data_IF_594535268750
#
_entry.id   IF_594535268750
#
_cell.length_a   1.000
_cell.length_b   1.000
_cell.length_c   1.000
_cell.angle_alpha   90.00
_cell.angle_beta   90.00
_cell.angle_gamma   90.00
#
_symmetry.space_group_name_H-M   'P 1'
#
loop_
_entity.id
_entity.type
_entity.pdbx_description
1 polymer ?
#
# COMPACT_ATOMS: atom_id res chain seq x y z
N UNK A 1 -12.95 11.15 5.08
CA UNK A 1 -12.08 10.15 4.64
C UNK A 1 -10.75 10.40 4.40
N UNK A 2 -9.98 8.80 4.47
CA UNK A 2 -8.55 9.28 4.36
C UNK A 2 -8.23 8.69 2.99
N UNK A 3 -7.52 9.71 2.67
CA UNK A 3 -6.65 9.14 0.85
C UNK A 3 -5.30 8.99 1.47
N UNK A 4 -5.11 7.76 0.79
CA UNK A 4 -3.47 7.38 0.84
C UNK A 4 -3.16 6.91 -0.28
N UNK A 5 -1.90 7.51 -0.73
CA UNK A 5 -1.21 7.87 -1.92
C UNK A 5 -0.52 6.14 -2.08
N UNK A 6 0.44 5.49 -3.18
CA UNK A 6 0.81 4.40 -3.17
C UNK A 6 2.18 5.54 -3.97
N UNK A 7 2.84 5.68 -3.76
CA UNK A 7 4.05 6.27 -3.84
C UNK A 7 5.42 5.54 -4.22
N UNK A 8 6.32 5.75 -5.23
CA UNK A 8 7.62 5.00 -5.34
C UNK A 8 8.57 6.08 -5.60
N UNK A 9 8.45 7.24 -5.52
CA UNK A 9 9.47 8.47 -5.63
C UNK A 9 8.80 9.74 -4.79
N UNK A 10 10.36 10.53 -4.44
CA UNK A 10 9.94 11.70 -3.61
C UNK A 10 9.34 12.42 -4.26
N UNK A 11 8.76 12.93 -5.90
CA UNK A 11 8.28 13.77 -6.65
C UNK A 11 6.52 12.96 -6.16
N UNK A 12 6.38 11.93 -6.19
CA UNK A 12 4.97 11.45 -5.94
C UNK A 12 4.72 11.74 -4.57
N UNK A 13 5.39 11.78 -3.65
CA UNK A 13 5.56 11.82 -2.20
C UNK A 13 5.00 13.09 -2.42
N UNK A 14 5.47 14.21 -2.40
CA UNK A 14 5.42 16.01 -2.72
C UNK A 14 4.04 15.76 -3.60
N UNK A 15 3.87 15.42 -5.03
CA UNK A 15 2.49 16.14 -5.20
C UNK A 15 1.63 15.08 -4.71
N UNK A 16 1.51 14.02 -3.85
CA UNK A 16 0.42 13.27 -2.77
C UNK A 16 -0.01 14.25 -1.64
N UNK A 17 1.15 15.38 -1.44
CA UNK A 17 1.05 15.78 -0.37
C UNK A 17 0.28 17.56 -0.56
N UNK A 18 0.82 17.84 -1.94
CA UNK A 18 0.67 19.11 -2.25
C UNK A 18 -0.80 19.04 -2.56
N UNK A 19 -1.24 17.80 -3.12
CA UNK A 19 -2.73 17.61 -3.57
C UNK A 19 -3.77 16.82 -2.53
N UNK A 20 -3.25 17.32 -1.42
CA UNK A 20 -4.20 17.07 -0.32
C UNK A 20 -4.66 15.56 0.33
N UNK A 21 -3.45 14.42 -0.19
CA UNK A 21 -3.24 13.15 0.51
C UNK A 21 -3.40 13.48 1.83
N UNK A 22 -4.09 12.41 2.69
CA UNK A 22 -3.85 12.20 4.03
C UNK A 22 -2.50 11.45 4.72
N UNK A 23 -2.25 10.46 3.65
CA UNK A 23 -1.24 9.28 3.88
C UNK A 23 -0.79 9.26 2.72
N UNK A 24 1.15 8.96 3.03
CA UNK A 24 1.52 7.98 1.85
C UNK A 24 2.15 6.95 2.01
N UNK A 25 1.80 5.93 1.59
CA UNK A 25 2.69 4.79 1.64
C UNK A 25 3.81 4.48 0.41
N UNK A 26 5.00 4.44 0.91
CA UNK A 26 6.11 4.49 0.24
C UNK A 26 6.43 2.59 0.01
N UNK A 27 6.80 2.94 -1.68
CA UNK A 27 7.20 1.41 -2.38
C UNK A 27 8.59 1.55 -2.99
N UNK A 28 9.51 0.48 -3.01
CA UNK A 28 10.43 -0.05 -3.97
C UNK A 28 9.48 -0.99 -5.27
N UNK A 29 9.78 -1.22 -5.88
CA UNK A 29 9.57 -2.60 -6.83
C UNK A 29 8.09 -2.56 -7.54
N UNK A 30 7.79 -1.47 -8.39
CA UNK A 30 6.56 -1.28 -8.99
C UNK A 30 6.20 -2.29 -9.83
N UNK A 31 6.88 -2.86 -10.36
CA UNK A 31 6.91 -4.15 -11.12
C UNK A 31 6.08 -5.89 -10.20
N UNK A 32 6.71 -5.34 -9.29
CA UNK A 32 5.95 -6.40 -8.46
C UNK A 32 5.09 -6.17 -7.54
N UNK A 33 4.26 -5.20 -7.45
CA UNK A 33 2.96 -4.85 -7.00
C UNK A 33 3.49 -4.34 -5.36
N UNK A 34 4.72 -3.51 -5.64
CA UNK A 34 5.37 -2.94 -4.33
C UNK A 34 5.94 -3.79 -3.49
N UNK A 35 7.56 -3.54 -3.26
CA UNK A 35 8.72 -4.20 -2.24
C UNK A 35 9.12 -2.86 -1.10
N UNK A 36 9.68 -3.52 -0.52
CA UNK A 36 10.49 -2.33 0.80
C UNK A 36 10.99 -1.30 -0.40
N UNK A 37 11.08 -0.18 0.16
CA UNK A 37 11.93 0.97 -0.44
C UNK A 37 13.28 1.03 -0.09
N UNK A 38 14.42 1.33 -0.63
CA UNK A 38 15.75 1.93 -0.08
C UNK A 38 15.82 2.67 0.70
N UNK A 39 16.61 3.37 1.86
CA UNK A 39 16.65 3.44 2.80
C UNK A 39 17.24 4.74 2.69
N UNK A 40 17.69 5.39 1.28
CA UNK A 40 17.87 6.52 0.89
C UNK A 40 16.57 6.90 0.59
N UNK A 41 15.62 6.55 -0.32
CA UNK A 41 14.15 6.88 -0.64
C UNK A 41 13.94 7.85 0.79
N UNK A 42 13.63 6.44 1.92
CA UNK A 42 12.55 6.82 3.03
C UNK A 42 13.39 7.99 3.92
N UNK A 43 14.36 8.20 4.07
CA UNK A 43 15.26 9.15 4.50
C UNK A 43 14.74 10.69 3.84
N UNK A 44 15.12 10.56 2.27
CA UNK A 44 14.71 11.67 1.25
C UNK A 44 13.39 12.24 1.93
N UNK A 45 12.64 11.39 1.63
CA UNK A 45 10.90 11.35 1.95
C UNK A 45 10.46 12.15 2.69
N UNK A 46 11.30 11.50 4.05
CA UNK A 46 10.72 12.00 5.41
C UNK A 46 11.56 13.53 5.85
N UNK A 47 12.25 13.96 4.74
CA UNK A 47 13.27 15.09 5.16
C UNK A 47 12.15 16.40 4.13
N UNK A 48 11.49 16.27 3.33
CA UNK A 48 10.36 16.92 2.54
C UNK A 48 8.90 16.59 2.89
N UNK A 49 8.77 15.62 3.06
CA UNK A 49 7.24 15.10 3.38
C UNK A 49 6.78 15.66 4.98
N UNK A 50 5.43 15.61 5.16
CA UNK A 50 5.07 16.18 6.95
C UNK A 50 3.86 15.27 7.30
N UNK A 51 3.14 14.94 5.75
CA UNK A 51 2.08 14.32 6.10
C UNK A 51 2.52 12.56 6.80
N UNK A 52 1.69 11.80 7.30
CA UNK A 52 1.95 10.36 7.52
C UNK A 52 2.57 9.84 6.79
N UNK A 53 3.86 9.00 6.78
CA UNK A 53 4.43 7.81 5.51
C UNK A 53 4.46 6.91 6.49
N UNK A 54 3.98 6.10 5.86
CA UNK A 54 3.93 4.39 5.77
C UNK A 54 4.58 3.65 4.86
N UNK A 55 5.63 3.05 5.25
CA UNK A 55 6.73 2.05 4.48
C UNK A 55 6.26 1.30 4.47
N UNK A 56 6.52 0.13 2.90
CA UNK A 56 6.47 -1.15 2.55
C UNK A 56 6.81 -2.05 3.10
N UNK A 57 6.85 -3.05 3.68
CA UNK A 57 7.67 -3.97 4.52
C UNK A 57 7.05 -5.15 3.61
N UNK A 58 8.05 -5.55 2.75
CA UNK A 58 7.64 -6.72 1.82
C UNK A 58 9.50 -6.94 0.84
N UNK A 59 9.90 -7.95 1.76
CA UNK A 59 11.49 -8.33 0.87
C UNK A 59 11.81 -8.56 -0.67
N UNK A 60 10.40 -9.04 -1.21
CA UNK A 60 10.36 -9.61 -2.70
C UNK A 60 8.63 -9.96 -2.79
N UNK A 61 9.32 -9.95 -4.46
CA UNK A 61 7.48 -10.16 -4.87
C UNK A 61 6.28 -11.40 -4.30
N UNK A 62 6.09 -11.54 -5.85
CA UNK A 62 5.72 -13.38 -5.58
C UNK A 62 4.14 -13.37 -4.50
N UNK A 63 4.56 -14.76 -3.37
CA UNK A 63 3.77 -15.03 -2.62
C UNK A 63 3.80 -14.31 -1.07
N UNK A 64 2.87 -14.61 0.22
CA UNK A 64 3.37 -14.30 1.25
C UNK A 64 3.79 -15.08 2.40
N UNK A 65 4.16 -16.37 2.24
CA UNK A 65 5.09 -17.16 2.92
C UNK A 65 5.93 -17.22 2.71
N UNK A 66 6.76 -16.54 3.97
CA UNK A 66 8.05 -15.86 3.98
C UNK A 66 8.70 -17.24 4.85
N UNK A 67 10.13 -17.48 4.33
CA UNK A 67 10.70 -18.19 5.42
C UNK A 67 11.43 -17.44 6.55
N UNK A 68 12.35 -18.05 7.26
CA UNK A 68 12.65 -17.61 8.94
C UNK A 68 13.78 -16.61 8.43
N UNK A 69 14.81 -16.49 7.06
CA UNK A 69 15.45 -15.38 6.54
C UNK A 69 14.75 -14.20 6.20
N UNK A 70 13.88 -14.48 5.34
CA UNK A 70 13.06 -13.27 4.86
C UNK A 70 12.28 -12.36 5.58
N UNK A 71 11.69 -12.83 6.75
CA UNK A 71 11.00 -12.69 8.23
C UNK A 71 12.64 -11.86 9.10
N UNK A 72 13.67 -12.42 9.02
CA UNK A 72 14.89 -11.50 9.46
C UNK A 72 15.00 -10.20 8.59
N UNK A 73 14.83 -10.34 7.71
CA UNK A 73 15.17 -8.72 6.47
C UNK A 73 13.87 -7.89 7.33
N UNK A 74 12.76 -8.45 7.52
CA UNK A 74 11.74 -7.48 7.43
C UNK A 74 12.09 -7.02 8.66
N UNK A 75 12.37 -7.59 9.67
CA UNK A 75 12.46 -7.17 11.02
C UNK A 75 13.59 -5.92 10.96
N UNK A 76 14.73 -6.42 10.32
CA UNK A 76 15.91 -4.90 9.73
C UNK A 76 15.10 -4.22 9.81
N UNK A 77 14.26 -4.26 8.29
CA UNK A 77 13.74 -2.99 7.77
C UNK A 77 12.50 -2.57 8.51
N UNK A 78 11.75 -3.00 9.01
CA UNK A 78 10.91 -1.99 10.19
C UNK A 78 11.81 -1.39 11.28
N UNK A 79 12.84 -1.92 11.45
CA UNK A 79 14.06 -1.06 12.56
C UNK A 79 14.43 0.02 11.70
N UNK A 80 14.97 -0.32 10.35
CA UNK A 80 15.43 1.26 9.68
C UNK A 80 14.20 1.77 9.11
N UNK A 81 13.40 1.44 8.80
CA UNK A 81 12.20 2.30 8.66
C UNK A 81 11.84 3.68 9.57
N UNK A 82 11.99 2.76 11.33
CA UNK A 82 11.58 3.51 12.28
C UNK A 82 12.86 4.39 12.62
N UNK A 83 14.12 4.05 12.42
CA UNK A 83 15.09 4.93 12.57
C UNK A 83 15.43 6.20 11.80
N UNK A 84 14.50 5.72 10.81
CA UNK A 84 14.39 6.88 9.20
C UNK A 84 13.19 7.88 9.20
N UNK A 85 12.64 7.81 10.49
CA UNK A 85 10.94 8.19 10.88
C UNK A 85 10.22 8.01 10.24
N UNK A 86 9.61 6.87 9.86
CA UNK A 86 8.82 6.80 9.00
C UNK A 86 7.51 6.69 10.45
N UNK A 87 6.26 6.38 10.10
CA UNK A 87 4.87 6.90 11.19
C UNK A 87 4.50 5.45 11.14
N UNK A 88 4.60 4.89 10.05
CA UNK A 88 3.77 3.59 9.75
C UNK A 88 4.48 2.39 9.26
N UNK A 89 3.80 1.03 9.01
CA UNK A 89 4.53 0.00 8.09
C UNK A 89 3.33 -0.26 7.69
N UNK A 90 3.57 -1.46 6.22
CA UNK A 90 2.48 -2.02 5.86
C UNK A 90 3.29 -3.28 5.36
N UNK A 91 2.76 -4.91 5.73
CA UNK A 91 3.33 -5.77 5.76
C UNK A 91 2.27 -6.94 5.44
N UNK A 92 1.97 -7.79 5.29
CA UNK A 92 1.15 -9.00 5.32
C UNK A 92 1.72 -10.48 5.84
N UNK A 93 1.91 -11.39 5.83
CA UNK A 93 2.14 -13.07 6.10
C UNK A 93 0.98 -13.89 6.28
N UNK A 94 1.15 -14.64 4.87
CA UNK A 94 0.16 -15.83 5.01
C UNK A 94 0.91 -17.12 5.35
N UNK A 95 -0.14 -17.93 5.68
CA UNK A 95 0.62 -19.90 5.68
C UNK A 95 0.36 -20.52 4.69
N UNK A 96 0.96 -21.53 4.11
CA UNK A 96 1.09 -22.35 2.55
C UNK A 96 -0.64 -22.59 2.25
N UNK A 97 -1.75 -22.40 3.38
CA UNK A 97 -2.66 -22.56 2.95
C UNK A 97 -3.57 -21.17 2.58
N UNK A 98 -2.79 -20.51 2.57
CA UNK A 98 -3.46 -18.97 2.41
C UNK A 98 -4.13 -18.38 3.46
N UNK A 99 -4.34 -18.82 4.85
CA UNK A 99 -4.50 -18.35 5.74
C UNK A 99 -3.47 -17.33 6.03
N UNK A 100 -4.19 -16.60 7.18
CA UNK A 100 -3.44 -15.05 7.83
C UNK A 100 -2.73 -15.45 8.93
N UNK A 101 -1.41 -15.91 8.77
CA UNK A 101 -0.71 -16.30 10.00
C UNK A 101 -0.25 -15.62 11.13
N UNK A 102 -1.05 -15.33 11.82
CA UNK A 102 -1.84 -14.58 12.95
C UNK A 102 -0.34 -14.65 13.84
N UNK A 103 0.68 -15.56 14.50
CA UNK A 103 1.30 -15.54 15.05
C UNK A 103 2.60 -14.87 14.61
N UNK A 104 3.09 -14.64 13.31
CA UNK A 104 4.17 -14.46 13.09
C UNK A 104 3.66 -12.55 12.42
N UNK A 105 2.58 -12.74 11.95
CA UNK A 105 1.66 -10.93 11.72
C UNK A 105 2.21 -10.49 12.75
N UNK A 106 1.34 -10.96 14.11
CA UNK A 106 1.48 -10.39 15.40
C UNK A 106 2.54 -9.76 15.97
N UNK A 107 3.88 -11.06 15.61
CA UNK A 107 5.52 -10.64 16.34
C UNK A 107 5.55 -9.23 15.97
N UNK A 108 5.59 -9.20 14.58
CA UNK A 108 6.03 -8.23 13.16
C UNK A 108 5.01 -6.77 13.67
N UNK A 109 4.15 -7.01 13.89
CA UNK A 109 2.90 -5.83 14.30
C UNK A 109 3.49 -4.87 15.55
N UNK A 110 3.97 -5.73 16.67
CA UNK A 110 4.29 -5.68 18.56
C UNK A 110 5.60 -5.10 18.23
N UNK A 111 6.77 -5.65 17.14
CA UNK A 111 8.07 -5.16 16.67
C UNK A 111 8.23 -3.62 16.45
N UNK A 112 7.03 -3.01 15.11
CA UNK A 112 6.87 -2.15 14.74
C UNK A 112 6.76 -0.94 15.65
N UNK A 113 5.91 -1.53 17.09
CA UNK A 113 5.35 -0.45 17.95
C UNK A 113 6.44 0.41 18.20
N UNK A 114 7.08 1.94 18.11
CA UNK A 114 5.15 2.24 18.40
C UNK A 114 4.68 3.08 16.89
N UNK A 115 5.36 2.82 15.76
CA UNK A 115 4.78 2.55 14.25
C UNK A 115 3.32 1.68 14.64
N UNK A 116 2.51 2.09 13.53
CA UNK A 116 0.80 1.37 13.28
C UNK A 116 1.68 0.73 11.89
N UNK A 117 0.50 -0.65 12.03
CA UNK A 117 0.69 -1.10 10.91
C UNK A 117 -0.55 -1.60 10.00
N UNK A 118 -0.45 -1.42 8.72
CA UNK A 118 -1.24 -1.97 7.54
C UNK A 118 -1.65 -3.14 7.27
N UNK A 119 -2.70 -4.13 7.72
CA UNK A 119 -2.37 -5.68 6.71
C UNK A 119 -2.58 -5.44 5.34
N UNK A 120 -1.47 -5.47 4.27
CA UNK A 120 -1.63 -5.30 3.22
C UNK A 120 -2.79 -6.43 2.07
N UNK A 121 -2.47 -6.01 0.60
CA UNK A 121 -3.06 -6.83 -0.31
C UNK A 121 -3.17 -8.54 0.23
N UNK A 122 -2.17 -9.14 0.81
CA UNK A 122 -2.74 -10.27 0.69
C UNK A 122 -3.67 -10.83 1.86
N UNK A 123 -4.43 -9.62 2.58
CA UNK A 123 -5.70 -9.93 2.79
C UNK A 123 -6.50 -10.39 1.80
N UNK A 124 -6.09 -10.04 0.04
CA UNK A 124 -6.89 -10.69 -1.07
C UNK A 124 -6.73 -11.94 -1.73
N UNK A 125 -5.91 -12.50 -1.01
CA UNK A 125 -5.30 -14.09 -1.52
C UNK A 125 -6.21 -15.09 -0.33
N UNK A 126 -6.80 -14.70 0.48
CA UNK A 126 -7.12 -15.65 1.30
C UNK A 126 -8.62 -16.16 1.09
N UNK A 127 -8.60 -17.74 1.61
CA UNK A 127 -9.80 -18.12 0.85
C UNK A 127 -11.12 -17.97 1.59
N UNK A 128 -11.23 -16.86 3.11
CA UNK A 128 -12.22 -17.02 3.98
C UNK A 128 -11.96 -15.20 4.35
N UNK A 129 -12.93 -14.01 4.05
CA UNK A 129 -12.55 -12.84 4.19
C UNK A 129 -12.83 -12.21 5.24
N UNK A 130 -13.95 -13.14 5.87
CA UNK A 130 -14.28 -12.89 7.56
C UNK A 130 -13.79 -13.86 8.17
N UNK A 131 -13.16 -14.96 7.97
CA UNK A 131 -12.18 -15.45 8.95
C UNK A 131 -10.80 -14.50 9.30
N UNK A 132 -10.23 -14.10 7.48
CA UNK A 132 -9.17 -13.24 7.32
C UNK A 132 -9.19 -12.01 8.42
N UNK A 133 -10.67 -11.22 8.39
CA UNK A 133 -10.32 -10.03 8.99
C UNK A 133 -10.51 -10.20 10.55
N UNK A 134 -11.02 -11.35 11.32
CA UNK A 134 -10.91 -11.60 12.17
C UNK A 134 -9.59 -11.81 12.90
N UNK A 135 -8.95 -13.06 12.05
CA UNK A 135 -7.29 -13.00 12.00
C UNK A 135 -6.40 -11.86 12.27
N UNK A 136 -6.48 -10.99 10.99
CA UNK A 136 -6.10 -9.58 11.26
C UNK A 136 -6.39 -8.66 12.67
N UNK A 137 -7.71 -8.73 13.26
CA UNK A 137 -7.80 -8.19 14.18
C UNK A 137 -6.79 -8.47 15.25
N UNK A 138 -6.87 -9.90 15.51
CA UNK A 138 -6.24 -10.45 16.38
C UNK A 138 -4.44 -10.56 16.61
N UNK A 139 -3.95 -9.81 15.47
CA UNK A 139 -2.80 -9.53 15.47
C UNK A 139 -2.36 -7.87 15.49
N UNK A 140 -3.22 -7.25 16.16
CA UNK A 140 -3.39 -5.95 16.27
C UNK A 140 -2.98 -4.93 15.35
N UNK A 141 -3.23 -5.03 14.13
CA UNK A 141 -2.82 -4.53 12.90
C UNK A 141 -4.33 -3.40 13.03
N UNK A 142 -3.71 -1.84 12.88
CA UNK A 142 -4.90 -0.76 12.95
C UNK A 142 -5.92 -0.62 11.62
N UNK A 143 -4.99 -1.03 10.44
CA UNK A 143 -5.68 -1.41 9.08
C UNK A 143 -5.75 -2.40 8.00
N UNK A 144 -6.25 -2.86 7.22
CA UNK A 144 -6.21 -3.94 6.01
C UNK A 144 -6.80 -2.86 4.66
N UNK A 145 -5.70 -3.21 4.28
CA UNK A 145 -5.83 -3.05 2.50
C UNK A 145 -6.39 -4.37 1.62
N UNK A 146 -7.80 -3.93 1.16
CA UNK A 146 -8.27 -4.60 0.30
C UNK A 146 -8.86 -4.48 -1.11
N UNK A 147 -8.63 -4.94 -1.84
CA UNK A 147 -9.74 -4.83 -3.52
C UNK A 147 -10.95 -5.72 -3.33
N UNK A 148 -11.52 -6.26 -1.92
CA UNK A 148 -12.38 -7.34 -1.72
C UNK A 148 -12.58 -8.56 -2.25
N UNK A 149 -11.28 -9.20 -2.67
CA UNK A 149 -10.72 -10.66 -3.31
C UNK A 149 -10.97 -10.12 -4.96
N UNK A 150 -10.90 -8.93 -5.51
CA UNK A 150 -11.48 -8.70 -6.82
C UNK A 150 -10.54 -7.96 -7.42
N UNK A 151 -9.95 -8.46 -9.10
CA UNK A 151 -9.00 -7.58 -9.85
C UNK A 151 -9.52 -5.56 -9.42
N UNK A 152 -10.70 -5.24 -8.94
CA UNK A 152 -10.47 -4.04 -8.90
C UNK A 152 -11.61 -4.03 -7.69
N UNK A 153 -11.23 -3.13 -6.77
CA UNK A 153 -12.31 -2.39 -5.98
C UNK A 153 -13.57 -2.08 -5.92
N UNK A 154 -13.77 -1.55 -7.54
CA UNK A 154 -15.18 -1.64 -7.75
C UNK A 154 -16.18 -2.71 -7.52
N UNK A 155 -15.46 -3.70 -8.47
CA UNK A 155 -15.87 -4.84 -8.73
C UNK A 155 -17.11 -5.25 -7.13
N UNK A 156 -16.01 -5.26 -6.28
CA UNK A 156 -16.30 -5.77 -4.65
C UNK A 156 -17.00 -5.09 -4.13
N UNK A 157 -17.88 -4.08 -4.41
CA UNK A 157 -18.83 -3.28 -3.09
C UNK A 157 -19.62 -3.76 -2.25
N UNK A 158 -20.32 -4.68 -2.28
CA UNK A 158 -21.05 -5.67 -1.47
C UNK A 158 -19.77 -6.34 -0.59
N UNK A 159 -18.82 -6.69 -0.70
CA UNK A 159 -17.88 -7.57 -0.09
C UNK A 159 -17.33 -6.42 1.35
N UNK A 160 -16.79 -5.48 0.31
CA UNK A 160 -16.29 -4.29 0.78
C UNK A 160 -17.57 -3.82 1.97
N UNK A 161 -18.28 -3.42 1.67
CA UNK A 161 -19.38 -3.40 2.37
C UNK A 161 -19.57 -4.24 3.61
N UNK A 162 -19.90 -5.04 3.63
CA UNK A 162 -19.79 -6.54 4.67
C UNK A 162 -18.43 -6.48 5.41
N UNK A 163 -17.53 -6.06 5.12
CA UNK A 163 -16.12 -6.23 5.67
C UNK A 163 -16.43 -4.88 6.65
N UNK A 164 -16.51 -3.54 6.06
CA UNK A 164 -16.43 -2.63 6.77
C UNK A 164 -17.64 -2.08 8.08
N UNK A 165 -18.78 -3.16 7.74
CA UNK A 165 -19.89 -3.22 8.48
C UNK A 165 -18.98 -4.36 10.08
N UNK A 166 -18.60 -5.49 9.45
CA UNK A 166 -18.16 -6.53 10.20
C UNK A 166 -16.88 -5.86 11.50
N UNK A 167 -15.63 -5.01 10.74
CA UNK A 167 -14.84 -4.32 11.55
C UNK A 167 -15.40 -3.30 11.92
N UNK A 168 -16.39 -2.68 12.31
CA UNK A 168 -16.73 -1.55 13.25
C UNK A 168 -15.59 -0.63 13.47
N UNK A 169 -15.57 -0.72 14.60
CA UNK A 169 -14.11 0.17 15.62
C UNK A 169 -13.18 -0.49 15.85
N UNK A 170 -13.31 -1.92 15.29
CA UNK A 170 -11.99 -2.73 15.66
C UNK A 170 -10.79 -2.28 14.85
N UNK A 171 -10.80 -2.01 13.44
CA UNK A 171 -10.13 -1.81 12.32
C UNK A 171 -10.39 -1.05 11.61
N UNK A 172 -9.44 -0.70 10.74
CA UNK A 172 -9.76 0.53 9.25
C UNK A 172 -9.92 -0.27 8.60
N UNK A 173 -10.96 -0.29 7.32
CA UNK A 173 -10.93 -0.89 6.18
C UNK A 173 -10.73 -0.07 5.34
N UNK A 174 -9.56 -0.44 3.98
CA UNK A 174 -9.22 0.78 3.44
C UNK A 174 -9.16 0.04 2.17
N UNK A 175 -10.35 0.43 1.15
CA UNK A 175 -10.13 0.03 -0.59
C UNK A 175 -9.51 0.28 -1.33
N UNK A 176 -8.95 -0.75 -1.99
CA UNK A 176 -7.31 -0.41 -3.08
C UNK A 176 -7.53 -1.41 -3.93
N UNK A 177 -6.79 -1.54 -5.48
CA UNK A 177 -7.05 -1.86 -6.23
C UNK A 177 -7.91 -1.48 -7.42
N UNK A 178 -7.23 -0.62 -8.19
CA UNK A 178 -7.70 0.17 -9.77
C UNK A 178 -8.81 1.73 -8.91
N UNK A 179 -8.53 2.32 -8.08
CA UNK A 179 -9.12 3.48 -7.52
C UNK A 179 -8.86 4.71 -8.01
N UNK A 180 -9.95 5.16 -8.75
CA UNK A 180 -9.39 6.34 -9.30
C UNK A 180 -10.95 7.66 -9.47
N UNK A 181 -10.57 8.81 -9.55
CA UNK A 181 -11.88 9.63 -9.48
C UNK A 181 -13.12 9.60 -9.80
N UNK A 182 -13.37 8.21 -10.91
CA UNK A 182 -14.65 8.26 -11.54
C UNK A 182 -15.27 7.31 -10.07
N UNK A 183 -14.97 5.97 -9.47
CA UNK A 183 -15.08 4.73 -9.10
C UNK A 183 -15.30 5.73 -7.44
N UNK A 184 -13.74 6.40 -7.00
CA UNK A 184 -13.95 6.67 -5.71
C UNK A 184 -15.17 7.18 -4.70
N UNK A 185 -16.09 8.14 -5.44
CA UNK A 185 -17.30 8.32 -4.72
C UNK A 185 -18.44 6.98 -4.07
N UNK A 186 -17.98 6.06 -5.48
CA UNK A 186 -18.81 4.69 -5.20
C UNK A 186 -18.23 3.55 -3.88
N UNK A 187 -17.01 4.11 -3.78
CA UNK A 187 -16.11 3.25 -2.88
C UNK A 187 -16.68 3.54 -1.62
N UNK A 188 -16.60 5.12 -1.12
CA UNK A 188 -16.65 5.59 -0.41
C UNK A 188 -18.08 5.64 0.42
N UNK A 189 -18.84 5.30 -0.70
CA UNK A 189 -20.53 5.05 -0.13
C UNK A 189 -20.35 3.01 0.42
N UNK A 190 -19.77 2.57 0.00
CA UNK A 190 -19.37 1.24 0.60
C UNK A 190 -19.72 1.52 2.19
N UNK A 191 -18.96 2.70 3.03
CA UNK A 191 -18.58 2.72 4.21
C UNK A 191 -17.13 2.32 4.94
N UNK A 192 -16.46 1.81 3.78
CA UNK A 192 -14.85 1.84 3.77
C UNK A 192 -14.36 2.78 4.33
N UNK A 193 -13.48 2.88 5.30
CA UNK A 193 -12.49 4.15 6.12
C UNK A 193 -11.44 4.88 5.36
N UNK A 194 -10.63 4.38 4.49
CA UNK A 194 -10.19 4.93 3.76
C UNK A 194 -10.06 4.23 2.33
N UNK A 195 -9.51 5.00 1.29
CA UNK A 195 -9.24 4.36 -0.42
C UNK A 195 -7.67 4.81 -0.41
N UNK A 196 -7.09 3.68 -1.23
CA UNK A 196 -6.00 3.90 -0.99
C UNK A 196 -5.64 3.74 -2.92
N UNK A 197 -4.91 4.73 -3.23
CA UNK A 197 -4.48 4.57 -4.46
C UNK A 197 -2.95 5.11 -5.30
N UNK A 198 -2.62 5.18 -6.31
CA UNK A 198 -1.28 5.48 -7.07
C UNK A 198 -1.54 6.45 -7.39
N UNK A 199 -2.63 7.40 -8.29
CA UNK A 199 -3.09 8.49 -9.06
C UNK A 199 -1.87 8.63 -10.45
N UNK A 200 -1.52 7.68 -10.83
CA UNK A 200 0.14 7.06 -11.80
C UNK A 200 -0.36 7.93 -12.96
N UNK A 201 0.36 8.60 -13.38
CA UNK A 201 0.47 9.34 -14.79
C UNK A 201 2.54 8.68 -14.98
N UNK A 202 2.42 8.96 -16.41
CA UNK A 202 3.70 8.51 -17.07
C UNK A 202 4.20 9.72 -18.08
N UNK A 203 5.51 10.26 -17.75
CA UNK A 203 6.29 11.07 -18.81
C UNK A 203 7.32 10.31 -19.43
N UNK A 204 7.95 11.16 -20.68
CA UNK A 204 9.20 10.68 -21.03
C UNK A 204 10.32 10.55 -19.99
N UNK A 205 10.86 9.81 -19.97
CA UNK A 205 12.66 9.59 -18.82
C UNK A 205 13.25 10.97 -20.08
N UNK A 206 14.21 11.18 -19.35
CA UNK A 206 15.50 11.88 -20.01
C UNK A 206 16.37 11.98 -21.05
N UNK A 207 16.77 10.21 -21.01
CA UNK A 207 17.67 9.72 -21.58
C UNK A 207 16.80 9.88 -23.59
N UNK A 208 17.98 10.34 -23.91
CA UNK A 208 17.77 10.41 -25.98
C UNK A 208 17.48 9.32 -26.31
N UNK A 209 18.65 8.21 -26.12
CA UNK A 209 18.99 7.13 -26.78
C UNK A 209 18.57 5.37 -26.42
N UNK A 210 17.50 5.06 -27.65
CA UNK A 210 17.41 3.90 -26.89
C UNK A 210 17.93 2.77 -28.08
N UNK A 211 19.03 1.92 -27.93
CA UNK A 211 18.86 0.90 -28.16
C UNK A 211 17.71 -0.10 -28.58
N UNK A 212 17.26 -0.48 -29.99
CA UNK A 212 15.88 -1.50 -30.22
C UNK A 212 15.93 -2.64 -29.43
N UNK A 213 16.72 -3.65 -29.57
CA UNK A 213 16.55 -4.60 -28.87
C UNK A 213 16.80 -5.19 -27.56
N UNK A 214 16.93 -4.28 -26.60
CA UNK A 214 17.40 -4.28 -25.42
C UNK A 214 16.30 -3.92 -24.38
N UNK A 215 15.83 -4.94 -23.52
CA UNK A 215 14.90 -4.75 -22.59
C UNK A 215 15.67 -5.35 -21.26
N UNK A 216 15.83 -4.41 -19.92
CA UNK A 216 16.61 -4.75 -18.54
C UNK A 216 15.54 -4.59 -17.67
N UNK A 217 14.26 -4.41 -17.78
CA UNK A 217 12.84 -4.70 -17.04
C UNK A 217 11.47 -5.67 -17.93
N UNK A 218 10.64 -6.06 -17.20
CA UNK A 218 10.16 -6.75 -17.35
C UNK A 218 9.08 -5.37 -18.38
N UNK A 219 7.33 -5.67 -18.50
CA UNK A 219 6.59 -4.47 -19.09
C UNK A 219 6.48 -3.58 -18.32
N UNK A 220 6.54 -3.19 -17.16
CA UNK A 220 6.23 -1.67 -16.35
C UNK A 220 6.91 -2.16 -15.14
N UNK A 221 7.51 -0.99 -14.55
CA UNK A 221 8.54 0.34 -15.08
C UNK A 221 9.11 -0.20 -16.75
N UNK A 222 8.91 0.60 -18.17
CA UNK A 222 9.64 0.55 -19.41
C UNK A 222 10.84 1.42 -19.02
N UNK A 223 11.94 1.22 -19.61
CA UNK A 223 13.17 2.28 -19.79
C UNK A 223 13.34 3.60 -20.40
N UNK A 224 11.98 3.96 -20.95
CA UNK A 224 11.31 4.75 -21.38
C UNK A 224 10.82 5.95 -20.50
N UNK A 225 9.70 5.70 -19.77
CA UNK A 225 9.07 6.32 -19.46
C UNK A 225 8.92 6.09 -17.52
N UNK A 226 9.00 7.34 -16.98
CA UNK A 226 8.94 7.65 -15.36
C UNK A 226 7.66 7.48 -14.88
N UNK A 227 7.29 6.63 -13.91
CA UNK A 227 6.15 6.84 -13.51
C UNK A 227 6.19 8.07 -12.40
N UNK A 228 5.15 8.56 -11.86
CA UNK A 228 4.87 9.32 -10.91
C UNK A 228 2.85 9.93 -10.65
N UNK A 229 3.16 10.03 -9.52
CA UNK A 229 1.82 10.05 -9.07
C UNK A 229 1.32 12.00 -9.20
N UNK A 230 0.70 11.99 -9.92
CA UNK A 230 -0.22 13.23 -10.46
C UNK A 230 -0.73 14.05 -9.79
N UNK A 231 -0.59 15.50 -10.12
CA UNK A 231 -1.21 15.95 -8.90
C UNK A 231 -2.50 16.32 -9.04
N UNK A 232 -2.97 16.82 -10.29
CA UNK A 232 -4.08 16.85 -10.70
C UNK A 232 -5.18 15.68 -10.36
N UNK A 233 -4.20 14.56 -10.30
CA UNK A 233 -5.20 13.67 -10.49
C UNK A 233 -5.63 12.87 -8.59
N UNK A 234 -4.52 13.73 -8.07
CA UNK A 234 -4.49 13.66 -6.35
C UNK A 234 -5.63 14.51 -6.05
N UNK A 235 -5.28 16.37 -6.41
CA UNK A 235 -6.56 16.94 -6.41
C UNK A 235 -7.78 16.69 -6.74
N UNK A 236 -8.41 16.10 -7.98
CA UNK A 236 -9.73 15.35 -8.27
C UNK A 236 -10.24 14.58 -7.23
N UNK A 237 -9.68 13.63 -7.12
CA UNK A 237 -9.92 12.35 -6.03
C UNK A 237 -10.40 13.34 -4.69
N UNK A 238 -9.83 13.76 -3.95
CA UNK A 238 -9.02 14.21 -2.40
C UNK A 238 -10.84 15.55 -2.49
N UNK A 239 -11.16 15.92 -3.72
CA UNK A 239 -12.38 17.09 -4.03
C UNK A 239 -13.60 16.17 -4.17
N UNK A 240 -13.99 15.06 -4.59
CA UNK A 240 -14.66 13.44 -5.29
C UNK A 240 -15.09 12.94 -3.59
N UNK A 241 -14.20 12.84 -2.70
CA UNK A 241 -14.79 12.48 -1.83
C UNK A 241 -14.52 13.60 -0.70
N UNK A 242 -14.71 14.55 -0.46
CA UNK A 242 -14.66 15.86 0.35
C UNK A 242 -16.23 16.74 0.07
N UNK A 243 -16.76 16.19 -1.38
CA UNK A 243 -17.69 16.40 -2.16
C UNK A 243 -19.30 15.83 -1.43
#
# INVERSE_FOLDING_TARGET
MTIEICAYSLESCINAQAGGAGRIELCGGLGEGGTTPSAGLIEVVRKHVQIPVYVMIRPRGGDFVYDVFEEEIMRKDINLAKQLGANGVVLGVLSADGQVDVARTKALVDYAYPMKVTFHRAFDLTPDPVKALKAVIATGAERILTSGQKPSAIEATELLKKLAKEAGQSIEIMAGGGVNHTNAKQLAETGVHALHLTAKAFRPGRQKYFPAEISMAGEIPDERSVLYSDLGLVEAIVQVVSA
#
